data_IF_607424369649
#
_entry.id   IF_607424369649
#
_cell.length_a   1.000
_cell.length_b   1.000
_cell.length_c   1.000
_cell.angle_alpha   90.00
_cell.angle_beta   90.00
_cell.angle_gamma   90.00
#
_symmetry.space_group_name_H-M   'P 1'
#
loop_
_entity.id
_entity.type
_entity.pdbx_description
1 polymer ?
#
# COMPACT_ATOMS: atom_id res chain seq x y z
N UNK A 1 -4.06 23.06 -5.42
CA UNK A 1 -3.92 22.46 -4.49
C UNK A 1 -4.49 21.30 -4.71
N UNK A 2 -3.64 20.16 -5.31
CA UNK A 2 -3.91 18.94 -5.72
C UNK A 2 -5.08 18.30 -4.26
N UNK A 3 -6.07 17.88 -4.85
CA UNK A 3 -7.25 17.23 -4.48
C UNK A 3 -6.81 16.03 -3.81
N UNK A 4 -6.74 15.84 -2.28
CA UNK A 4 -6.74 14.95 -1.31
C UNK A 4 -8.13 14.23 -1.62
N UNK A 5 -8.43 13.89 -2.22
CA UNK A 5 -10.12 13.41 -2.47
C UNK A 5 -10.04 11.67 -2.46
N UNK A 6 -9.15 11.07 -2.08
CA UNK A 6 -8.49 9.87 -1.91
C UNK A 6 -8.89 9.55 -0.84
N UNK A 7 -9.70 8.93 0.01
CA UNK A 7 -10.07 8.81 1.38
C UNK A 7 -9.07 7.51 1.83
N UNK A 8 -8.12 7.11 1.03
CA UNK A 8 -7.27 6.20 0.96
C UNK A 8 -6.19 7.07 2.00
N UNK A 9 -5.47 6.18 2.99
CA UNK A 9 -4.41 6.73 4.20
C UNK A 9 -3.41 5.61 4.15
N UNK A 10 -2.27 5.97 4.04
CA UNK A 10 -1.00 4.63 3.86
C UNK A 10 -0.33 5.05 5.52
N UNK A 11 -0.55 3.85 6.21
CA UNK A 11 0.41 4.12 7.27
C UNK A 11 1.24 2.91 7.77
N UNK A 12 2.45 3.82 7.95
CA UNK A 12 3.53 2.67 7.89
C UNK A 12 3.90 2.80 9.47
N UNK A 13 4.18 1.39 9.96
CA UNK A 13 4.20 1.02 11.21
C UNK A 13 5.76 -0.10 11.54
N UNK A 14 6.77 0.77 12.54
CA UNK A 14 7.63 -0.22 12.67
C UNK A 14 7.52 -1.34 13.91
N UNK A 15 6.74 -2.43 13.78
CA UNK A 15 6.56 -3.30 14.71
C UNK A 15 8.00 -4.00 15.31
N UNK A 16 8.86 -3.88 15.22
CA UNK A 16 10.54 -4.30 15.22
C UNK A 16 11.51 -3.83 14.50
N UNK A 17 12.76 -3.41 14.63
CA UNK A 17 13.80 -2.89 14.22
C UNK A 17 13.88 -3.74 12.88
N UNK A 18 14.02 -3.27 11.50
CA UNK A 18 13.97 -4.07 10.31
C UNK A 18 12.76 -4.78 10.02
N UNK A 19 11.56 -4.41 11.12
CA UNK A 19 10.42 -4.98 9.99
C UNK A 19 9.06 -3.85 10.31
N UNK A 20 8.73 -3.63 9.42
CA UNK A 20 7.42 -3.20 9.47
C UNK A 20 6.08 -3.39 8.88
N UNK A 21 5.04 -2.87 9.24
CA UNK A 21 3.94 -3.19 8.49
C UNK A 21 2.92 -1.69 7.83
N UNK A 22 2.91 -2.05 6.68
CA UNK A 22 1.85 -1.06 5.58
C UNK A 22 1.06 -1.76 5.59
N UNK A 23 0.03 -0.38 6.27
CA UNK A 23 -1.12 -0.47 6.38
C UNK A 23 -1.80 0.36 5.50
N UNK A 24 -3.37 -0.22 4.37
CA UNK A 24 -4.31 1.03 3.45
C UNK A 24 -5.40 0.98 4.38
N UNK A 25 -5.65 2.41 4.67
CA UNK A 25 -6.80 2.44 5.23
C UNK A 25 -7.75 3.34 4.17
N UNK A 26 -9.14 2.91 4.35
CA UNK A 26 -9.97 3.81 3.66
C UNK A 26 -11.24 4.41 4.33
N UNK A 27 -11.52 5.30 4.19
CA UNK A 27 -12.89 5.83 5.11
C UNK A 27 -12.72 5.35 6.30
N UNK A 28 -11.21 5.51 7.10
CA UNK A 28 -11.44 4.77 8.59
C UNK A 28 -11.44 3.11 8.79
N UNK A 29 -11.64 2.48 7.38
CA UNK A 29 -11.80 1.04 7.69
C UNK A 29 -10.25 0.68 6.65
N UNK A 30 -9.83 -0.13 7.88
CA UNK A 30 -8.47 -1.05 7.39
C UNK A 30 -8.76 -2.01 6.28
N UNK A 31 -8.21 -2.06 4.71
CA UNK A 31 -8.66 -2.42 3.56
C UNK A 31 -7.81 -3.68 3.37
N UNK A 32 -6.41 -4.09 4.29
CA UNK A 32 -5.45 -4.51 4.29
C UNK A 32 -4.03 -3.82 4.73
N UNK A 33 -2.95 -4.85 5.12
CA UNK A 33 -1.71 -4.71 5.60
C UNK A 33 -0.81 -5.93 5.17
N UNK A 34 0.45 -5.07 4.90
CA UNK A 34 1.24 -5.47 4.10
C UNK A 34 2.91 -5.99 5.18
N UNK A 35 3.32 -6.82 5.61
CA UNK A 35 4.49 -6.74 6.24
C UNK A 35 5.98 -7.08 5.57
N UNK A 36 6.72 -6.10 6.08
CA UNK A 36 7.90 -5.61 5.03
C UNK A 36 9.06 -6.03 5.97
N UNK A 37 10.26 -6.33 5.57
CA UNK A 37 10.92 -6.80 6.52
C UNK A 37 12.71 -5.74 5.40
N UNK A 38 13.66 -5.26 6.23
CA UNK A 38 14.89 -4.20 5.13
C UNK A 38 14.76 -3.24 6.21
N UNK A 39 15.53 -2.30 5.90
CA UNK A 39 15.77 -0.93 6.26
C UNK A 39 14.27 -0.04 6.23
N UNK A 40 14.48 1.18 7.36
CA UNK A 40 13.38 1.94 7.24
C UNK A 40 13.45 2.86 5.83
N UNK A 41 14.26 3.09 5.15
CA UNK A 41 14.51 4.03 4.20
C UNK A 41 13.88 3.12 2.99
N UNK A 42 13.69 1.71 2.81
CA UNK A 42 13.41 0.82 2.00
C UNK A 42 12.19 0.86 2.39
N UNK A 43 11.81 0.58 3.71
CA UNK A 43 10.40 0.37 3.68
C UNK A 43 9.72 1.92 3.21
N UNK A 44 10.20 3.16 3.26
CA UNK A 44 9.52 3.88 3.15
C UNK A 44 9.45 4.48 1.28
N UNK A 45 10.44 4.15 0.83
CA UNK A 45 10.54 4.00 -0.37
C UNK A 45 9.18 2.86 -0.92
N UNK A 46 9.66 1.99 -0.03
CA UNK A 46 8.41 1.06 -0.53
C UNK A 46 7.49 1.53 -0.31
N UNK A 47 6.69 2.27 0.40
CA UNK A 47 5.60 2.85 1.00
C UNK A 47 5.06 3.91 -0.18
N UNK A 48 5.60 4.35 -0.51
CA UNK A 48 5.64 5.40 -1.64
C UNK A 48 5.03 5.13 -2.84
N UNK A 49 6.10 4.09 -2.89
CA UNK A 49 5.70 3.01 -4.46
C UNK A 49 4.35 2.42 -4.46
N UNK A 50 3.76 1.86 -3.52
CA UNK A 50 3.09 1.06 -3.23
C UNK A 50 1.46 2.21 -3.20
N UNK A 51 1.46 3.06 -2.35
CA UNK A 51 0.75 4.50 -2.65
C UNK A 51 0.40 5.07 -4.06
N UNK A 52 1.15 5.34 -4.78
CA UNK A 52 1.40 5.62 -6.27
C UNK A 52 0.98 4.38 -6.92
N UNK A 53 1.03 3.50 -7.34
CA UNK A 53 0.34 2.22 -7.72
C UNK A 53 -1.10 2.42 -7.34
N UNK A 54 -1.49 2.23 -6.33
CA UNK A 54 -2.76 2.14 -5.80
C UNK A 54 -3.32 3.02 -6.00
N UNK A 55 -3.19 4.45 -6.05
CA UNK A 55 -4.18 5.78 -6.21
C UNK A 55 -4.15 5.46 -7.78
N UNK A 56 -3.24 5.54 -8.51
CA UNK A 56 -3.70 5.13 -10.07
C UNK A 56 -4.66 4.18 -10.45
N UNK A 57 -4.27 2.96 -9.83
CA UNK A 57 -5.50 1.67 -9.78
C UNK A 57 -6.93 2.33 -9.66
N UNK A 58 -7.13 3.26 -8.71
CA UNK A 58 -8.13 3.43 -8.40
C UNK A 58 -8.81 4.74 -8.85
N UNK A 59 -7.42 5.69 -9.45
CA UNK A 59 -8.30 6.91 -10.15
C UNK A 59 -8.54 6.43 -11.52
N UNK A 60 -7.37 5.58 -12.60
CA UNK A 60 -7.83 5.21 -13.77
C UNK A 60 -9.24 4.39 -14.26
N UNK A 61 -9.79 3.57 -13.33
CA UNK A 61 -10.96 2.97 -13.55
C UNK A 61 -12.35 3.30 -12.15
N UNK A 62 -13.10 3.95 -12.61
CA UNK A 62 -14.10 4.18 -11.49
C UNK A 62 -14.34 2.92 -10.90
N UNK A 63 -14.14 2.12 -9.56
CA UNK A 63 -13.84 1.18 -9.35
C UNK A 63 -15.32 1.02 -8.49
N UNK A 64 -16.10 0.70 -9.04
CA UNK A 64 -17.91 0.10 -8.03
C UNK A 64 -16.81 -0.88 -6.64
N UNK A 65 -15.99 -1.30 -6.79
CA UNK A 65 -15.12 -2.18 -5.68
C UNK A 65 -13.92 -2.00 -5.46
N UNK A 66 -14.15 -0.40 -4.60
CA UNK A 66 -12.50 -0.13 -4.21
C UNK A 66 -11.70 -0.96 -3.17
N UNK A 67 -12.47 -1.39 -2.33
CA UNK A 67 -11.99 -2.62 -1.54
C UNK A 67 -10.96 -4.10 -2.27
N UNK A 68 -11.96 -4.31 -2.87
CA UNK A 68 -11.00 -5.55 -4.13
C UNK A 68 -10.05 -5.14 -4.44
N UNK A 69 -10.64 -3.66 -5.46
CA UNK A 69 -8.95 -3.06 -6.37
C UNK A 69 -7.99 -3.40 -4.60
N UNK A 70 -7.94 -2.46 -4.07
CA UNK A 70 -6.75 -2.08 -2.90
C UNK A 70 -6.39 -3.99 -2.62
N UNK A 71 -7.13 -4.77 -2.38
CA UNK A 71 -6.79 -6.00 -1.73
C UNK A 71 -5.77 -6.39 -3.17
N UNK A 72 -6.55 -6.56 -4.37
CA UNK A 72 -5.65 -6.99 -5.47
C UNK A 72 -4.25 -6.52 -5.55
N UNK A 73 -4.36 -5.20 -5.32
CA UNK A 73 -3.13 -4.47 -5.28
C UNK A 73 -2.26 -5.05 -4.40
N UNK A 74 -2.89 -5.13 -3.21
CA UNK A 74 -1.85 -5.49 -2.13
C UNK A 74 -1.21 -6.74 -2.39
N UNK A 75 -1.79 -7.86 -2.80
CA UNK A 75 -1.85 -8.96 -2.74
C UNK A 75 -0.05 -8.93 -4.14
N UNK A 76 -0.73 -8.23 -4.72
CA UNK A 76 0.22 -8.20 -6.60
C UNK A 76 1.61 -7.25 -5.51
N UNK A 77 1.85 -6.73 -4.53
CA UNK A 77 2.73 -5.84 -3.85
C UNK A 77 3.63 -7.02 -3.05
N UNK A 78 2.59 -8.07 -2.71
CA UNK A 78 2.85 -8.91 -1.99
C UNK A 78 4.02 -10.23 -2.30
N UNK A 79 3.48 -10.49 -3.52
CA UNK A 79 3.96 -11.33 -4.15
C UNK A 79 5.23 -11.00 -5.00
N UNK A 80 5.15 -9.49 -5.49
CA UNK A 80 6.31 -9.04 -6.09
C UNK A 80 7.44 -9.02 -4.79
N UNK A 81 6.60 -8.08 -3.83
CA UNK A 81 8.27 -8.34 -3.10
C UNK A 81 8.50 -10.11 -2.41
N UNK A 82 8.06 -10.87 -2.47
CA UNK A 82 8.45 -12.13 -2.17
C UNK A 82 9.27 -12.68 -3.61
N UNK A 83 9.46 -12.43 -4.69
CA UNK A 83 9.98 -12.75 -5.70
C UNK A 83 10.77 -11.30 -6.19
N UNK A 84 11.95 -11.11 -5.41
CA UNK A 84 13.25 -10.72 -5.82
C UNK A 84 13.33 -11.71 -7.15
N UNK A 85 13.19 -10.91 -8.20
CA UNK A 85 13.62 -11.67 -9.52
C UNK A 85 15.29 -11.57 -9.54
N UNK A 86 16.05 -12.64 -9.02
CA UNK A 86 17.49 -12.72 -8.95
C UNK A 86 18.02 -12.46 -10.65
#
# INVERSE_FOLDING_TARGET
MVHDDSHLRFELEEIAPGEFIISVVWREKKLGSLYLRGDRHEATTFLEAARRRIVLSITGDAPADIDGQVKRELLDLSRNLHNPRG
#
